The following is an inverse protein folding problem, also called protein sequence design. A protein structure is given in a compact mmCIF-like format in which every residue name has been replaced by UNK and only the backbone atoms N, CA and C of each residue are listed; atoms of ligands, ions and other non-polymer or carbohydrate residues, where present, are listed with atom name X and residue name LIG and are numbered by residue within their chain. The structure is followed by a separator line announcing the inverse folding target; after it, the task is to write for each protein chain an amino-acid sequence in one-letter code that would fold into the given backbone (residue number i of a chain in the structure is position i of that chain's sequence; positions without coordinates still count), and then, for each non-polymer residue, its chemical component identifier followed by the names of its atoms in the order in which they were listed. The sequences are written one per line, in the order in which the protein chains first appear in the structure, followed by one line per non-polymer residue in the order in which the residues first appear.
data_IF_724404430022
#
_entry.id   IF_724404430022
#
_cell.length_a   1.000
_cell.length_b   1.000
_cell.length_c   1.000
_cell.angle_alpha   90.00
_cell.angle_beta   90.00
_cell.angle_gamma   90.00
#
_symmetry.space_group_name_H-M   'P 1'
#
loop_
_entity.id
_entity.type
_entity.pdbx_description
1 polymer ?
#
# COMPACT_ATOMS: atom_id res chain seq x y z
N UNK A 1 -19.64 -6.09 23.05
CA UNK A 1 -18.34 -6.95 23.76
C UNK A 1 -18.68 -7.68 25.18
N UNK A 2 -19.39 -7.21 26.12
CA UNK A 2 -20.33 -7.31 27.51
C UNK A 2 -21.15 -8.39 27.00
N UNK A 3 -21.88 -8.72 26.13
CA UNK A 3 -22.75 -9.74 26.04
C UNK A 3 -21.51 -11.05 25.77
N UNK A 4 -20.80 -10.63 24.88
CA UNK A 4 -19.47 -11.97 24.35
C UNK A 4 -18.49 -12.64 25.34
N UNK A 5 -18.35 -11.27 25.78
CA UNK A 5 -17.59 -12.02 27.38
C UNK A 5 -18.73 -12.88 28.33
N UNK A 6 -19.91 -12.89 28.40
CA UNK A 6 -20.81 -13.47 29.15
C UNK A 6 -20.51 -15.15 28.26
N UNK A 7 -20.82 -15.07 27.21
CA UNK A 7 -20.74 -16.26 26.32
C UNK A 7 -19.25 -16.81 26.10
N UNK A 8 -18.52 -16.28 26.55
CA UNK A 8 -16.78 -16.59 26.40
C UNK A 8 -16.63 -17.32 28.01
N UNK A 9 -17.10 -16.64 28.86
CA UNK A 9 -17.33 -17.29 30.03
C UNK A 9 -18.12 -18.59 30.19
N UNK A 10 -19.09 -18.47 29.98
CA UNK A 10 -20.10 -19.71 29.89
C UNK A 10 -19.23 -21.15 29.02
N UNK A 11 -18.85 -20.85 27.82
CA UNK A 11 -18.16 -21.61 27.09
C UNK A 11 -16.80 -22.02 27.27
N UNK A 12 -15.96 -21.20 28.09
CA UNK A 12 -14.77 -21.41 28.70
C UNK A 12 -13.73 -20.82 27.64
N UNK A 13 -13.90 -20.23 26.37
CA UNK A 13 -13.36 -20.16 25.46
C UNK A 13 -13.26 -18.81 24.98
N UNK A 14 -12.20 -18.35 25.13
CA UNK A 14 -11.57 -16.68 24.76
C UNK A 14 -10.88 -16.49 23.72
N UNK A 15 -11.00 -17.49 22.79
CA UNK A 15 -11.13 -17.23 21.15
C UNK A 15 -11.98 -16.94 20.87
N UNK A 16 -13.74 -16.75 21.50
CA UNK A 16 -14.59 -15.95 20.90
C UNK A 16 -14.43 -14.69 21.07
N UNK A 17 -13.19 -14.06 21.28
CA UNK A 17 -13.10 -12.38 21.37
C UNK A 17 -12.81 -12.12 19.40
N UNK A 18 -11.96 -12.92 18.84
CA UNK A 18 -11.80 -13.04 17.84
C UNK A 18 -13.05 -13.27 16.46
N UNK A 19 -13.99 -13.68 16.89
CA UNK A 19 -15.21 -13.78 15.95
C UNK A 19 -15.94 -12.45 16.35
N UNK A 20 -16.14 -12.28 17.88
CA UNK A 20 -17.04 -11.09 18.16
C UNK A 20 -16.32 -9.67 17.79
N UNK A 21 -15.71 -9.87 17.11
CA UNK A 21 -14.57 -8.33 16.91
C UNK A 21 -14.92 -8.18 15.11
N UNK A 22 -15.45 -9.14 14.37
CA UNK A 22 -16.28 -8.94 13.29
C UNK A 22 -17.63 -8.38 13.30
N UNK A 23 -18.06 -8.86 14.08
CA UNK A 23 -20.04 -8.54 14.77
C UNK A 23 -19.60 -7.11 15.16
N UNK A 24 -18.68 -7.00 16.10
CA UNK A 24 -18.66 -5.72 16.97
C UNK A 24 -18.55 -4.34 15.80
N UNK A 25 -17.79 -4.40 14.83
CA UNK A 25 -17.49 -3.45 13.31
C UNK A 25 -18.97 -3.43 12.41
N UNK A 26 -19.92 -4.46 12.72
CA UNK A 26 -20.61 -4.67 11.71
C UNK A 26 -22.15 -3.72 13.02
N UNK A 27 -22.04 -3.97 14.31
CA UNK A 27 -22.54 -3.20 15.18
C UNK A 27 -22.61 -1.41 15.54
N UNK A 28 -21.34 -1.33 15.17
CA UNK A 28 -20.78 -0.04 15.13
C UNK A 28 -21.09 0.75 14.02
N UNK A 29 -21.02 0.15 12.98
CA UNK A 29 -21.10 1.16 11.27
C UNK A 29 -22.81 0.98 11.16
N UNK A 30 -23.58 -0.27 11.53
CA UNK A 30 -25.08 0.28 11.52
C UNK A 30 -25.56 0.79 12.41
N UNK A 31 -25.39 1.02 14.05
CA UNK A 31 -25.49 1.63 14.73
C UNK A 31 -25.03 3.64 14.43
N UNK A 32 -23.79 3.58 13.86
CA UNK A 32 -23.63 4.74 13.60
C UNK A 32 -24.19 5.45 12.45
N UNK A 33 -24.66 4.44 11.47
CA UNK A 33 -25.87 5.13 10.49
C UNK A 33 -26.87 5.59 10.62
N UNK A 34 -27.29 4.51 11.31
CA UNK A 34 -29.08 4.66 11.82
C UNK A 34 -29.04 6.15 12.74
N UNK A 35 -28.06 6.30 13.65
CA UNK A 35 -28.45 7.33 14.20
C UNK A 35 -27.96 8.31 13.88
N UNK A 36 -26.58 8.47 12.61
CA UNK A 36 -26.33 9.14 11.87
C UNK A 36 -26.97 10.58 10.29
N UNK A 37 -26.09 10.51 9.83
CA UNK A 37 -26.92 10.79 8.94
C UNK A 37 -26.67 9.54 7.23
N UNK A 38 -27.80 9.02 6.73
CA UNK A 38 -28.08 8.39 5.85
C UNK A 38 -27.41 9.10 4.16
N UNK A 39 -26.06 9.18 4.27
CA UNK A 39 -25.68 9.28 2.61
C UNK A 39 -25.08 8.09 1.93
N UNK A 40 -25.08 8.14 0.76
CA UNK A 40 -24.38 7.50 0.07
C UNK A 40 -23.30 6.47 0.12
N UNK A 41 -22.37 7.63 0.59
CA UNK A 41 -20.96 7.44 0.99
C UNK A 41 -20.89 6.22 2.52
N UNK A 42 -21.89 6.59 3.28
CA UNK A 42 -21.71 5.97 4.37
C UNK A 42 -22.43 4.42 4.03
N UNK A 43 -23.60 4.63 3.32
CA UNK A 43 -24.06 3.30 2.74
C UNK A 43 -22.94 2.47 2.28
N UNK A 44 -22.06 2.89 1.34
CA UNK A 44 -21.11 2.07 0.83
C UNK A 44 -19.93 1.77 1.79
N UNK A 45 -19.45 2.18 3.37
CA UNK A 45 -18.89 2.39 3.99
C UNK A 45 -19.28 1.46 4.51
N UNK A 46 -20.88 1.37 5.06
CA UNK A 46 -21.18 0.13 5.77
C UNK A 46 -21.16 -1.04 4.94
N UNK A 47 -21.91 -1.47 4.13
CA UNK A 47 -21.51 -2.42 2.79
C UNK A 47 -20.03 -2.93 2.89
N UNK A 48 -19.04 -2.34 2.49
CA UNK A 48 -17.62 -2.83 2.91
C UNK A 48 -17.39 -3.72 4.12
N UNK A 49 -17.58 -3.06 5.21
CA UNK A 49 -16.98 -3.24 6.56
C UNK A 49 -17.96 -4.51 6.65
N UNK A 50 -19.53 -4.51 6.20
CA UNK A 50 -19.98 -5.63 6.75
C UNK A 50 -19.79 -6.84 5.75
N UNK A 51 -19.24 -6.74 4.43
CA UNK A 51 -18.83 -7.62 3.87
C UNK A 51 -17.39 -8.19 4.33
N UNK A 52 -16.87 -7.55 4.68
CA UNK A 52 -15.45 -7.45 5.49
C UNK A 52 -15.45 -8.92 6.78
N UNK A 53 -16.49 -8.20 7.42
CA UNK A 53 -16.69 -8.70 8.78
C UNK A 53 -17.61 -9.88 8.99
N UNK A 54 -18.20 -9.94 8.23
CA UNK A 54 -18.75 -11.33 7.58
C UNK A 54 -17.48 -12.37 7.44
N UNK A 55 -17.00 -12.17 6.32
CA UNK A 55 -15.65 -13.06 5.92
C UNK A 55 -14.82 -13.23 7.12
N UNK A 56 -14.44 -12.09 7.80
CA UNK A 56 -13.49 -12.60 8.64
C UNK A 56 -14.02 -13.21 9.59
N UNK A 57 -15.43 -12.98 10.21
CA UNK A 57 -16.48 -14.02 11.28
C UNK A 57 -16.11 -15.31 11.50
N UNK A 58 -16.72 -15.70 9.61
CA UNK A 58 -16.77 -17.09 9.35
C UNK A 58 -15.37 -17.64 8.99
N UNK A 59 -14.46 -17.34 8.63
CA UNK A 59 -12.93 -17.55 8.04
C UNK A 59 -12.29 -17.98 9.85
N UNK A 60 -12.63 -17.33 10.68
CA UNK A 60 -12.07 -17.66 11.80
C UNK A 60 -12.75 -18.68 12.49
N UNK A 61 -14.30 -18.46 12.53
CA UNK A 61 -15.03 -19.59 13.13
C UNK A 61 -14.63 -20.83 12.33
N UNK A 62 -14.82 -21.27 11.02
CA UNK A 62 -14.66 -22.62 10.11
C UNK A 62 -13.13 -22.86 10.83
N UNK A 63 -12.08 -21.87 11.05
CA UNK A 63 -10.40 -22.27 11.59
C UNK A 63 -10.74 -23.13 12.80
N UNK A 64 -11.43 -22.33 13.55
CA UNK A 64 -11.26 -22.85 14.90
C UNK A 64 -12.33 -23.90 15.64
N UNK A 65 -13.48 -24.30 14.94
CA UNK A 65 -14.42 -25.13 14.82
C UNK A 65 -14.06 -26.38 15.76
N UNK A 66 -13.02 -26.91 14.96
CA UNK A 66 -12.61 -28.26 14.97
C UNK A 66 -11.17 -28.49 15.70
N UNK A 67 -10.70 -27.52 16.32
CA UNK A 67 -9.27 -27.48 17.34
C UNK A 67 -9.71 -27.34 18.70
N UNK A 68 -9.15 -27.97 19.54
CA UNK A 68 -8.85 -27.28 20.76
C UNK A 68 -8.56 -25.72 20.98
N UNK A 69 -9.15 -25.58 22.40
CA UNK A 69 -8.66 -24.04 22.40
C UNK A 69 -7.31 -23.80 22.30
N UNK A 70 -6.98 -22.45 21.76
CA UNK A 70 -5.60 -22.14 21.42
C UNK A 70 -4.75 -22.00 22.76
N UNK A 71 -3.47 -22.75 22.75
CA UNK A 71 -2.61 -23.40 23.42
C UNK A 71 -2.50 -21.53 24.69
N UNK A 72 -2.20 -20.30 24.15
CA UNK A 72 -2.70 -18.96 24.79
C UNK A 72 -3.42 -18.96 25.75
N UNK A 73 -4.71 -19.18 25.79
CA UNK A 73 -5.66 -18.89 26.46
C UNK A 73 -6.09 -20.43 27.45
N UNK A 74 -5.26 -21.08 27.07
CA UNK A 74 -4.62 -22.48 28.29
C UNK A 74 -3.83 -21.81 29.13
N UNK A 75 -3.10 -21.14 29.03
CA UNK A 75 -1.86 -20.56 29.63
C UNK A 75 -2.03 -19.34 30.58
N UNK A 76 -3.20 -18.43 29.45
CA UNK A 76 -4.05 -17.61 30.65
C UNK A 76 -4.86 -18.15 31.70
N UNK A 77 -5.34 -18.65 31.37
CA UNK A 77 -6.16 -19.88 32.10
C UNK A 77 -5.61 -20.23 33.44
N UNK A 78 -4.24 -21.08 33.21
CA UNK A 78 -3.12 -21.22 34.30
C UNK A 78 -2.94 -20.17 35.22
N UNK A 79 -2.35 -19.02 34.41
CA UNK A 79 -2.16 -17.75 34.77
C UNK A 79 -3.20 -17.09 35.68
N UNK A 80 -4.78 -16.91 35.76
CA UNK A 80 -5.46 -15.84 36.09
C UNK A 80 -6.15 -16.67 37.10
N UNK A 81 -6.39 -18.07 37.15
CA UNK A 81 -7.22 -19.27 38.64
C UNK A 81 -8.37 -18.34 38.26
N UNK A 82 -8.37 -18.14 39.55
CA UNK A 82 -10.11 -17.62 40.34
C UNK A 82 -10.45 -16.57 39.33
N UNK A 83 -9.46 -15.88 39.44
CA UNK A 83 -9.83 -14.75 38.27
C UNK A 83 -9.84 -14.34 37.17
N UNK A 84 -9.92 -15.58 36.41
CA UNK A 84 -10.45 -15.40 35.23
C UNK A 84 -11.61 -14.85 34.40
N UNK A 85 -12.43 -14.82 35.81
CA UNK A 85 -13.88 -14.69 34.53
C UNK A 85 -13.63 -12.96 34.72
N UNK A 86 -13.11 -12.37 35.80
CA UNK A 86 -13.03 -10.72 35.64
C UNK A 86 -12.07 -10.39 34.80
N UNK A 87 -10.62 -10.74 34.41
CA UNK A 87 -9.87 -10.87 33.66
C UNK A 87 -9.97 -11.43 32.09
N UNK A 88 -10.72 -11.93 31.96
CA UNK A 88 -11.21 -12.15 30.71
C UNK A 88 -12.07 -10.83 30.00
N UNK A 89 -12.53 -10.47 30.59
CA UNK A 89 -13.97 -9.49 30.49
C UNK A 89 -13.06 -8.44 30.55
N UNK A 90 -12.07 -7.69 31.68
CA UNK A 90 -11.42 -6.62 31.38
C UNK A 90 -10.35 -6.29 30.42
N UNK A 91 -9.17 -7.54 30.38
CA UNK A 91 -7.97 -7.29 29.78
C UNK A 91 -8.58 -8.21 27.93
N UNK A 92 -9.47 -8.79 28.01
CA UNK A 92 -9.96 -9.18 26.90
C UNK A 92 -11.00 -8.25 26.29
N UNK A 93 -12.10 -8.54 26.25
CA UNK A 93 -13.48 -7.84 25.75
C UNK A 93 -13.33 -6.46 26.06
N UNK A 94 -13.45 -6.37 27.25
CA UNK A 94 -13.76 -4.30 27.26
C UNK A 94 -12.27 -3.52 26.60
N UNK A 95 -11.05 -3.71 26.71
CA UNK A 95 -9.65 -3.34 25.81
C UNK A 95 -9.89 -4.03 24.23
N UNK A 96 -10.69 -4.67 23.97
CA UNK A 96 -10.65 -5.41 22.41
C UNK A 96 -12.18 -4.18 22.53
N UNK A 97 -13.21 -4.18 22.82
CA UNK A 97 -14.05 -3.10 22.74
C UNK A 97 -13.54 -1.46 22.88
N UNK A 98 -12.57 -0.88 23.43
CA UNK A 98 -11.97 0.63 22.99
C UNK A 98 -11.37 0.03 21.96
N UNK A 99 -10.33 -0.56 21.73
CA UNK A 99 -9.18 -0.74 20.13
C UNK A 99 -10.75 -0.40 19.21
N UNK A 100 -11.77 -1.87 19.35
CA UNK A 100 -12.61 -1.57 18.06
C UNK A 100 -13.60 -0.46 17.96
N UNK A 101 -13.66 0.40 18.95
CA UNK A 101 -14.18 1.79 18.88
C UNK A 101 -13.20 2.88 18.30
N UNK A 102 -12.15 2.82 18.79
CA UNK A 102 -11.39 3.97 18.50
C UNK A 102 -11.06 3.07 16.27
N UNK A 103 -10.95 2.06 16.18
CA UNK A 103 -10.80 1.41 14.81
C UNK A 103 -11.79 1.74 13.73
N UNK A 104 -12.86 2.01 14.76
CA UNK A 104 -14.11 2.30 14.06
C UNK A 104 -14.56 3.78 13.96
N UNK A 105 -13.60 4.16 14.64
CA UNK A 105 -14.09 5.82 14.69
C UNK A 105 -13.79 6.76 13.20
N UNK A 106 -12.96 6.44 11.74
CA UNK A 106 -13.90 6.93 10.56
C UNK A 106 -15.38 6.06 10.00
N UNK A 107 -15.51 5.64 10.24
CA UNK A 107 -16.74 4.63 10.12
C UNK A 107 -17.58 5.68 10.74
N UNK A 108 -18.28 5.81 12.04
CA UNK A 108 -18.60 6.77 12.47
C UNK A 108 -18.52 8.27 12.17
N UNK A 109 -17.38 8.76 11.91
CA UNK A 109 -17.30 9.88 11.18
C UNK A 109 -17.99 10.05 9.99
N UNK A 110 -17.89 9.45 8.84
CA UNK A 110 -18.21 9.32 7.59
C UNK A 110 -19.91 9.24 7.91
N UNK A 111 -20.55 8.72 9.04
CA UNK A 111 -22.17 8.93 9.06
C UNK A 111 -22.54 10.23 9.99
N UNK A 112 -21.17 11.03 10.76
CA UNK A 112 -21.92 12.25 11.31
C UNK A 112 -21.81 13.30 10.62
N UNK A 113 -21.28 13.36 9.48
CA UNK A 113 -21.30 14.02 8.14
C UNK A 113 -22.23 14.02 6.65
N UNK A 114 -22.50 15.37 6.24
CA UNK A 114 -23.78 15.62 5.34
C UNK A 114 -22.77 16.27 4.53
N UNK A 115 -21.77 16.37 4.10
CA UNK A 115 -21.34 16.89 2.91
C UNK A 115 -20.57 16.29 1.98
N UNK A 116 -21.00 16.32 0.66
CA UNK A 116 -20.25 15.43 -0.37
C UNK A 116 -18.97 15.23 -0.39
N UNK A 117 -18.76 14.07 -0.66
CA UNK A 117 -17.40 13.44 -0.79
C UNK A 117 -16.68 13.67 -2.22
N UNK A 118 -16.05 14.23 -2.61
CA UNK A 118 -15.53 14.53 -4.32
C UNK A 118 -15.57 12.97 -4.64
N UNK A 119 -16.16 12.52 -5.65
CA UNK A 119 -16.08 11.54 -6.29
C UNK A 119 -14.67 10.80 -6.90
N UNK A 120 -13.95 11.15 -6.99
CA UNK A 120 -12.32 11.50 -6.97
C UNK A 120 -11.52 10.49 -5.43
N UNK A 121 -12.08 10.87 -4.80
CA UNK A 121 -11.84 10.39 -3.03
C UNK A 121 -12.39 8.80 -3.27
N UNK A 122 -13.80 8.58 -3.66
CA UNK A 122 -14.20 7.02 -4.10
C UNK A 122 -13.57 6.71 -4.90
N UNK A 123 -13.16 7.04 -6.16
CA UNK A 123 -12.56 6.53 -7.06
C UNK A 123 -10.93 6.06 -6.67
N UNK A 124 -10.27 6.89 -5.83
CA UNK A 124 -9.07 6.50 -5.28
C UNK A 124 -9.28 5.26 -4.13
N UNK A 125 -9.96 5.66 -2.95
CA UNK A 125 -10.21 4.64 -1.54
C UNK A 125 -10.73 3.10 -2.65
N UNK A 126 -11.75 3.47 -3.13
CA UNK A 126 -12.65 1.89 -3.47
C UNK A 126 -12.11 1.02 -3.77
N UNK A 127 -10.88 1.31 -5.19
CA UNK A 127 -10.00 0.26 -5.59
C UNK A 127 -8.87 -0.19 -4.68
N UNK A 128 -7.98 0.32 -3.21
CA UNK A 128 -7.20 -0.04 -2.41
C UNK A 128 -8.09 -0.87 -1.26
N UNK A 129 -9.74 -0.16 -1.33
CA UNK A 129 -10.47 -1.65 -0.55
C UNK A 129 -10.38 -2.59 -1.03
N UNK A 130 -10.92 -2.91 -2.20
CA UNK A 130 -10.83 -3.76 -3.10
C UNK A 130 -9.68 -4.32 -2.70
N UNK A 131 -8.56 -4.34 -3.40
CA UNK A 131 -7.66 -4.73 -3.41
C UNK A 131 -6.86 -5.09 -2.62
N UNK A 132 -7.33 -4.74 -1.16
CA UNK A 132 -7.26 -5.47 0.40
C UNK A 132 -7.64 -6.22 0.50
N UNK A 133 -8.99 -6.36 0.06
CA UNK A 133 -9.92 -7.69 0.44
C UNK A 133 -10.36 -8.56 -0.17
N UNK A 134 -9.27 -8.30 -1.39
CA UNK A 134 -9.09 -9.40 -2.11
C UNK A 134 -7.75 -10.10 -2.04
N UNK A 135 -6.71 -9.51 -1.71
CA UNK A 135 -5.37 -9.89 -1.34
C UNK A 135 -5.69 -10.76 0.31
N UNK A 136 -6.34 -10.34 0.98
CA UNK A 136 -6.71 -10.94 2.16
C UNK A 136 -7.11 -12.04 2.61
N UNK A 137 -8.41 -12.36 1.27
CA UNK A 137 -9.02 -13.22 0.81
C UNK A 137 -8.47 -14.34 -0.14
N UNK A 138 -7.62 -13.98 -0.69
CA UNK A 138 -6.70 -15.42 -1.05
C UNK A 138 -5.46 -15.76 -0.22
N UNK A 139 -4.96 -14.84 0.56
CA UNK A 139 -4.15 -15.42 1.32
C UNK A 139 -4.62 -16.45 2.31
N UNK A 140 -5.59 -15.89 2.94
CA UNK A 140 -6.04 -16.88 3.99
C UNK A 140 -6.91 -18.22 3.03
N UNK A 141 -7.34 -18.36 1.72
CA UNK A 141 -7.57 -19.44 1.11
C UNK A 141 -6.43 -20.14 0.82
N UNK A 142 -5.11 -19.39 -0.07
CA UNK A 142 -3.97 -20.15 0.17
C UNK A 142 -3.22 -20.87 1.57
N UNK A 143 -3.56 -20.08 2.53
CA UNK A 143 -3.03 -20.74 3.72
C UNK A 143 -3.96 -21.79 4.23
N UNK A 144 -5.21 -21.93 4.31
CA UNK A 144 -6.04 -22.99 4.47
C UNK A 144 -6.02 -23.76 3.82
N UNK A 145 -5.69 -24.01 2.56
CA UNK A 145 -5.28 -25.27 1.50
C UNK A 145 -4.22 -25.80 1.98
N UNK A 146 -2.56 -24.68 2.31
CA UNK A 146 -1.66 -25.84 2.82
C UNK A 146 -1.48 -25.78 4.15
N UNK A 147 -2.15 -25.58 5.07
CA UNK A 147 -2.46 -26.19 6.21
C UNK A 147 -3.51 -27.58 6.17
N UNK A 148 -4.20 -27.92 5.59
CA UNK A 148 -5.36 -29.05 5.11
C UNK A 148 -4.30 -30.26 4.51
N UNK A 149 -3.03 -29.81 4.22
CA UNK A 149 -2.23 -30.69 3.26
C UNK A 149 -1.30 -31.13 4.35
N UNK A 150 -1.21 -32.75 4.84
CA UNK A 150 -0.58 -33.38 5.10
C UNK A 150 0.72 -33.95 5.24
N UNK A 151 1.36 -33.39 3.65
CA UNK A 151 2.66 -33.46 2.97
C UNK A 151 3.27 -32.16 3.32
N UNK A 152 2.46 -30.89 3.66
CA UNK A 152 3.31 -29.63 3.86
C UNK A 152 3.46 -29.28 5.44
N UNK A 153 3.00 -30.05 6.32
CA UNK A 153 3.24 -30.17 8.11
C UNK A 153 4.49 -30.06 8.08
N UNK A 154 5.03 -28.89 9.42
CA UNK A 154 6.37 -27.99 9.56
C UNK A 154 6.83 -27.50 8.26
N UNK A 155 6.54 -27.37 7.37
CA UNK A 155 7.28 -26.87 6.30
C UNK A 155 6.57 -24.84 5.94
N UNK A 156 7.43 -24.32 5.67
CA UNK A 156 7.02 -22.93 5.42
C UNK A 156 5.92 -22.19 4.12
N UNK A 157 5.09 -21.96 4.07
CA UNK A 157 4.27 -21.83 2.44
C UNK A 157 5.20 -20.33 2.39
N UNK A 158 5.88 -20.42 0.97
CA UNK A 158 6.69 -19.21 0.64
C UNK A 158 6.52 -19.36 -0.84
N UNK A 159 5.04 -19.46 -1.32
CA UNK A 159 4.78 -19.52 -2.99
C UNK A 159 3.30 -18.78 -3.08
N UNK A 160 3.12 -18.41 -4.14
CA UNK A 160 1.86 -17.53 -4.22
C UNK A 160 2.08 -16.31 -3.57
N UNK A 161 0.95 -15.72 -2.87
CA UNK A 161 1.35 -14.50 -2.38
C UNK A 161 1.91 -14.10 -1.34
N UNK A 162 2.40 -15.41 -0.76
CA UNK A 162 3.02 -15.60 0.55
C UNK A 162 4.72 -15.39 -0.55
N UNK A 163 5.29 -15.68 -1.51
CA UNK A 163 6.40 -15.60 -2.05
C UNK A 163 6.41 -13.80 -2.29
N UNK A 164 5.89 -13.12 -2.24
CA UNK A 164 5.86 -11.83 -2.50
C UNK A 164 6.20 -11.18 -1.63
N UNK A 165 5.23 -11.41 -0.55
CA UNK A 165 5.21 -10.90 1.06
C UNK A 165 4.49 -11.78 2.41
N UNK A 166 5.71 -11.68 2.98
CA UNK A 166 5.57 -12.83 4.15
C UNK A 166 3.65 -12.61 4.86
N UNK A 167 2.94 -11.78 5.06
CA UNK A 167 2.04 -11.54 5.76
C UNK A 167 1.09 -10.74 4.73
N UNK A 168 0.81 -11.38 3.60
CA UNK A 168 -0.20 -10.83 2.53
C UNK A 168 -1.71 -10.26 2.97
N UNK A 169 -2.61 -11.72 4.03
CA UNK A 169 -3.43 -11.25 4.76
C UNK A 169 -3.23 -10.14 5.51
N UNK A 170 -2.80 -9.54 6.70
CA UNK A 170 -2.66 -8.22 7.01
C UNK A 170 -2.28 -7.01 6.45
N UNK A 171 -1.29 -7.37 5.05
CA UNK A 171 -1.28 -6.33 4.37
C UNK A 171 -2.61 -5.77 3.49
N UNK A 172 -3.43 -6.70 3.43
CA UNK A 172 -4.74 -6.63 2.59
C UNK A 172 -5.60 -6.14 3.63
N UNK A 173 -5.73 -6.28 4.85
CA UNK A 173 -6.60 -5.70 6.25
C UNK A 173 -6.25 -4.28 6.57
N UNK A 174 -5.14 -4.12 6.75
CA UNK A 174 -4.41 -2.37 6.44
C UNK A 174 -5.05 -1.84 5.12
N UNK A 175 -5.08 -2.45 4.53
CA UNK A 175 -5.14 -1.81 3.41
C UNK A 175 -6.37 -1.29 3.04
N UNK A 176 -7.56 -2.46 3.53
CA UNK A 176 -8.67 -1.87 3.87
C UNK A 176 -9.11 -0.74 4.66
N UNK A 177 -8.84 -0.61 5.98
CA UNK A 177 -8.60 0.55 7.10
C UNK A 177 -7.93 1.72 6.59
N UNK A 178 -6.41 1.12 6.26
CA UNK A 178 -6.37 3.04 5.48
C UNK A 178 -7.41 3.79 4.79
N UNK A 179 -8.08 2.60 3.35
CA UNK A 179 -8.82 3.69 3.01
C UNK A 179 -9.81 3.92 3.31
N UNK A 180 -10.47 3.27 4.25
CA UNK A 180 -11.71 3.71 5.09
C UNK A 180 -11.25 5.09 5.91
N UNK A 181 -10.14 5.10 6.10
CA UNK A 181 -9.52 6.85 7.16
C UNK A 181 -9.50 7.61 6.19
N UNK A 182 -8.89 6.81 4.60
CA UNK A 182 -9.04 7.87 3.49
C UNK A 182 -10.06 8.88 2.96
N UNK A 183 -11.43 8.20 3.24
CA UNK A 183 -12.48 8.70 2.82
C UNK A 183 -12.74 9.51 3.97
N UNK A 184 -12.56 8.78 5.15
CA UNK A 184 -13.36 9.83 6.56
C UNK A 184 -12.13 11.69 6.57
N UNK A 185 -10.80 11.13 6.19
CA UNK A 185 -9.84 12.64 5.92
C UNK A 185 -10.62 13.81 5.51
N UNK A 186 -11.05 13.62 4.47
CA UNK A 186 -12.15 14.68 3.63
C UNK A 186 -12.96 15.28 4.09
N UNK A 187 -13.53 14.62 5.02
CA UNK A 187 -14.69 15.40 6.12
C UNK A 187 -13.97 16.17 7.26
N UNK A 188 -14.17 17.50 7.64
CA UNK A 188 -13.55 18.41 8.23
C UNK A 188 -13.02 17.51 9.93
N UNK A 189 -12.21 17.72 10.44
CA UNK A 189 -11.08 17.34 11.09
C UNK A 189 -11.22 15.54 11.24
N UNK A 190 -11.28 15.20 10.02
CA UNK A 190 -11.21 13.37 9.24
C UNK A 190 -9.95 13.01 9.75
N UNK A 191 -8.53 13.73 9.10
CA UNK A 191 -7.53 13.76 8.96
C UNK A 191 -6.38 13.38 10.81
N UNK A 192 -7.81 13.90 11.50
CA UNK A 192 -7.23 13.41 13.13
C UNK A 192 -7.42 11.85 13.74
N UNK A 193 -8.19 11.57 12.75
CA UNK A 193 -8.52 9.96 12.98
C UNK A 193 -7.93 8.66 12.40
N UNK A 194 -6.29 9.76 11.60
CA UNK A 194 -4.94 8.68 11.86
C UNK A 194 -4.81 8.35 12.63
N UNK A 195 -5.06 8.05 14.12
CA UNK A 195 -5.20 7.48 14.75
C UNK A 195 -5.78 5.95 14.89
N UNK A 196 -6.74 5.90 13.71
CA UNK A 196 -7.75 4.45 13.83
C UNK A 196 -6.60 3.62 12.95
N UNK A 197 -6.47 4.17 11.51
CA UNK A 197 -5.27 2.81 11.06
C UNK A 197 -3.72 2.87 11.73
N UNK A 198 -3.39 3.75 12.26
CA UNK A 198 -2.36 4.14 12.91
C UNK A 198 -1.97 2.80 14.20
N UNK A 199 -3.08 3.13 14.98
CA UNK A 199 -3.50 1.60 16.02
C UNK A 199 -3.80 0.08 15.50
N UNK A 200 -4.30 0.35 14.87
CA UNK A 200 -4.73 -1.19 13.93
C UNK A 200 -3.04 -1.62 13.27
N UNK A 201 -2.12 -0.77 12.41
CA UNK A 201 -1.00 -1.17 12.08
C UNK A 201 -0.01 -1.29 12.96
N UNK A 202 -0.09 -0.83 14.27
CA UNK A 202 0.62 -0.89 15.74
C UNK A 202 0.04 -2.44 15.88
N UNK A 203 -0.75 -2.60 16.56
CA UNK A 203 -1.24 -4.22 16.70
C UNK A 203 -1.14 -5.33 15.83
N UNK A 204 -1.46 -5.41 14.64
CA UNK A 204 -0.96 -6.28 13.68
C UNK A 204 0.76 -6.43 13.80
N UNK A 205 1.19 -5.05 13.64
CA UNK A 205 2.84 -5.59 13.29
C UNK A 205 3.38 -6.10 14.64
N UNK A 206 3.11 -5.41 15.63
CA UNK A 206 3.67 -5.10 16.92
C UNK A 206 3.41 -6.46 17.90
N UNK A 207 1.74 -6.39 18.57
CA UNK A 207 1.28 -6.64 19.28
C UNK A 207 1.24 -8.26 18.98
N UNK A 208 -0.35 -8.68 17.74
CA UNK A 208 -0.98 -9.89 17.59
C UNK A 208 -0.20 -10.49 16.46
N UNK A 209 -0.47 -9.99 15.37
CA UNK A 209 0.02 -10.76 14.49
C UNK A 209 1.31 -10.54 13.82
N UNK A 210 2.39 -9.99 13.49
CA UNK A 210 3.52 -9.94 12.38
C UNK A 210 4.56 -10.73 13.21
N UNK A 211 4.77 -9.56 14.03
CA UNK A 211 6.39 -9.97 15.33
C UNK A 211 6.46 -11.61 16.13
N UNK A 212 5.14 -11.15 16.82
CA UNK A 212 4.80 -12.69 17.08
C UNK A 212 4.54 -14.00 16.33
N UNK A 213 4.24 -13.96 14.99
CA UNK A 213 4.24 -14.87 14.39
C UNK A 213 6.00 -15.18 13.84
N UNK A 214 6.82 -14.30 12.88
CA UNK A 214 8.26 -14.28 12.90
C UNK A 214 8.79 -14.95 13.88
N UNK A 215 8.20 -14.65 15.24
CA UNK A 215 9.59 -15.27 16.15
C UNK A 215 8.76 -16.81 16.12
N UNK A 216 8.10 -17.10 16.47
CA UNK A 216 7.84 -18.86 16.54
C UNK A 216 8.11 -19.00 14.55
N UNK A 217 7.96 -18.90 14.07
CA UNK A 217 8.88 -18.95 12.55
C UNK A 217 10.23 -19.26 12.49
N UNK A 218 11.08 -18.38 13.40
CA UNK A 218 12.78 -18.49 13.29
C UNK A 218 12.84 -19.51 13.96
N UNK A 219 12.26 -20.77 14.65
CA UNK A 219 12.80 -22.43 14.60
C UNK A 219 12.51 -23.05 13.55
N UNK A 220 12.45 -22.49 12.38
CA UNK A 220 12.50 -23.20 10.97
C UNK A 220 13.56 -22.67 10.11
N UNK A 221 14.24 -23.75 9.65
CA UNK A 221 15.62 -23.43 9.40
C UNK A 221 15.58 -22.44 8.31
N UNK A 222 14.51 -22.53 7.10
CA UNK A 222 14.50 -22.14 6.44
C UNK A 222 14.26 -20.33 6.09
N UNK A 223 13.42 -20.55 7.16
CA UNK A 223 12.86 -19.02 7.46
C UNK A 223 13.88 -17.94 7.30
N UNK A 224 15.38 -18.20 7.35
CA UNK A 224 16.31 -17.11 7.58
C UNK A 224 16.12 -16.69 6.22
N UNK A 225 16.23 -17.43 4.71
CA UNK A 225 16.11 -17.46 3.82
C UNK A 225 15.22 -16.67 3.16
N UNK A 226 14.11 -16.78 3.68
CA UNK A 226 12.69 -16.69 3.22
C UNK A 226 12.25 -15.67 3.92
N UNK A 227 12.88 -14.70 5.00
CA UNK A 227 12.63 -13.48 5.52
C UNK A 227 13.88 -12.72 4.47
N UNK A 228 14.84 -13.02 3.94
CA UNK A 228 15.85 -12.59 3.38
C UNK A 228 15.50 -12.23 2.17
N UNK A 229 14.69 -12.88 1.20
CA UNK A 229 14.16 -12.81 -0.30
C UNK A 229 13.13 -12.17 -0.38
N UNK A 230 11.77 -12.10 0.76
CA UNK A 230 10.26 -11.90 1.18
C UNK A 230 10.39 -10.72 1.94
N UNK A 231 9.45 -9.14 1.62
CA UNK A 231 9.68 -8.31 2.58
C UNK A 231 8.57 -8.90 3.65
N UNK A 232 8.52 -8.53 4.80
CA UNK A 232 6.91 -8.55 6.16
C UNK A 232 6.12 -8.36 5.30
N UNK A 233 5.90 -7.05 4.91
CA UNK A 233 4.17 -6.32 4.49
C UNK A 233 4.71 -5.87 3.18
N UNK A 234 5.55 -4.19 3.81
CA UNK A 234 5.61 -3.71 2.24
C UNK A 234 6.71 -3.75 1.40
N UNK A 235 6.37 -3.97 0.65
CA UNK A 235 8.10 -3.86 -0.40
C UNK A 235 8.76 -3.11 -0.98
N UNK A 236 9.88 -3.13 -0.66
CA UNK A 236 10.61 -1.74 -1.12
C UNK A 236 10.35 -1.48 -2.18
N UNK A 237 10.05 -2.13 -2.90
CA UNK A 237 9.37 -1.63 -4.27
C UNK A 237 8.51 -0.82 -4.59
N UNK A 238 7.17 -1.24 -3.64
CA UNK A 238 5.96 -0.32 -3.61
C UNK A 238 6.54 1.30 -3.10
N UNK A 239 7.55 1.09 -1.87
CA UNK A 239 8.04 2.50 -1.28
C UNK A 239 8.84 3.20 -2.00
N UNK A 240 9.82 2.33 -3.22
CA UNK A 240 10.37 3.65 -4.26
C UNK A 240 8.94 4.16 -4.91
N UNK A 241 8.13 3.59 -5.50
CA UNK A 241 7.26 3.86 -6.40
C UNK A 241 6.46 5.21 -5.44
N UNK A 242 5.86 4.96 -4.36
CA UNK A 242 5.25 5.75 -3.55
C UNK A 242 5.93 7.04 -3.32
N UNK A 243 7.14 6.94 -3.32
CA UNK A 243 8.04 8.55 -2.81
C UNK A 243 8.41 9.33 -4.26
N UNK A 244 8.80 8.39 -5.27
CA UNK A 244 8.66 9.28 -6.39
C UNK A 244 7.33 9.64 -6.73
N UNK A 245 6.50 9.34 -6.34
CA UNK A 245 4.54 9.92 -6.62
C UNK A 245 4.78 11.16 -5.96
N UNK A 246 4.84 10.87 -5.17
CA UNK A 246 5.19 12.02 -3.85
C UNK A 246 6.05 13.09 -4.53
N UNK A 247 7.25 12.64 -4.47
CA UNK A 247 8.38 13.74 -5.15
C UNK A 247 7.72 14.19 -6.32
N UNK A 248 7.41 13.63 -7.63
CA UNK A 248 6.49 14.08 -8.67
C UNK A 248 5.94 15.36 -8.75
N UNK A 249 4.86 14.75 -7.33
CA UNK A 249 3.53 15.94 -6.85
C UNK A 249 4.10 17.46 -6.46
N UNK A 250 4.84 16.81 -5.34
CA UNK A 250 5.59 18.25 -4.67
C UNK A 250 6.23 19.21 -5.68
N UNK A 251 7.40 18.49 -6.77
CA UNK A 251 7.92 19.33 -7.38
C UNK A 251 6.93 19.92 -8.71
N UNK A 252 6.23 19.54 -9.31
CA UNK A 252 5.11 19.92 -10.04
C UNK A 252 4.28 21.48 -9.16
N UNK A 253 4.12 20.65 -8.32
CA UNK A 253 3.47 22.11 -7.29
C UNK A 253 4.14 23.26 -7.20
N UNK A 254 4.94 22.99 -6.61
CA UNK A 254 6.09 24.55 -5.62
C UNK A 254 6.65 24.88 -7.25
N UNK A 255 6.87 23.75 -8.04
CA UNK A 255 7.86 24.03 -9.56
C UNK A 255 6.96 25.35 -10.24
N UNK A 256 5.45 25.06 -10.31
CA UNK A 256 4.72 25.73 -10.86
C UNK A 256 4.43 27.13 -10.43
N UNK A 257 4.20 27.10 -9.06
CA UNK A 257 4.18 28.73 -8.68
C UNK A 257 5.91 29.40 -8.33
N UNK A 258 7.19 28.95 -8.99
CA UNK A 258 8.15 29.74 -9.31
C UNK A 258 9.19 29.38 -7.76
N UNK A 259 8.86 28.68 -7.19
CA UNK A 259 9.56 28.72 -5.88
C UNK A 259 10.92 27.62 -6.39
N UNK A 260 12.14 28.23 -5.97
CA UNK A 260 13.22 27.58 -6.44
C UNK A 260 13.77 26.57 -5.49
N UNK A 261 13.33 26.95 -4.41
CA UNK A 261 13.85 26.30 -2.86
C UNK A 261 13.24 25.16 -2.40
N UNK A 262 12.03 25.34 -2.36
CA UNK A 262 11.26 24.06 -1.93
C UNK A 262 11.44 22.74 -2.82
N UNK A 263 10.99 22.61 -4.05
CA UNK A 263 11.21 21.96 -5.11
C UNK A 263 12.97 21.12 -5.11
N UNK A 264 13.91 21.63 -4.62
CA UNK A 264 15.54 21.10 -4.83
C UNK A 264 15.34 20.60 -3.16
N UNK A 265 14.45 20.73 -2.04
CA UNK A 265 14.74 20.01 -0.88
C UNK A 265 13.90 19.24 -0.30
N UNK A 266 13.15 19.18 -1.41
CA UNK A 266 12.41 18.16 -1.58
C UNK A 266 13.23 16.67 -2.57
N UNK A 267 13.44 16.90 -3.64
CA UNK A 267 13.89 16.09 -4.85
C UNK A 267 15.15 15.75 -3.75
N UNK A 268 16.03 16.36 -3.47
CA UNK A 268 16.68 15.94 -2.44
C UNK A 268 16.70 15.28 -1.20
N UNK A 269 16.02 15.58 -0.33
CA UNK A 269 15.02 14.89 0.64
C UNK A 269 14.82 13.68 0.49
N UNK A 270 14.16 13.41 -1.52
CA UNK A 270 13.64 12.12 -1.91
C UNK A 270 14.17 10.83 -2.27
N UNK A 271 15.58 11.97 -2.88
CA UNK A 271 16.65 11.68 -3.63
C UNK A 271 17.69 10.27 -2.27
N UNK A 272 17.80 11.09 -1.15
CA UNK A 272 18.43 10.87 -0.14
C UNK A 272 17.90 9.32 0.08
N UNK A 273 16.24 9.67 0.63
CA UNK A 273 15.68 8.45 1.28
C UNK A 273 15.48 6.62 -0.11
N UNK A 274 15.57 7.06 -1.19
CA UNK A 274 15.07 6.56 -2.07
C UNK A 274 16.36 5.54 -2.33
N UNK A 275 17.36 6.71 -2.07
CA UNK A 275 19.26 6.10 -2.41
C UNK A 275 19.54 5.15 -1.18
N UNK A 276 18.80 5.50 0.05
CA UNK A 276 19.17 4.73 1.53
C UNK A 276 17.91 3.53 1.48
N UNK A 277 16.94 3.67 0.84
CA UNK A 277 15.86 2.60 0.74
C UNK A 277 16.73 1.19 -0.15
N UNK A 278 17.34 1.69 -1.30
CA UNK A 278 17.89 1.12 -2.11
C UNK A 278 19.56 0.72 -1.96
N UNK A 279 19.69 1.20 -1.34
CA UNK A 279 21.48 0.72 -0.34
C UNK A 279 21.47 0.31 0.40
N UNK A 280 20.23 -0.40 1.22
CA UNK A 280 19.80 -1.20 2.26
C UNK A 280 19.62 -2.41 1.50
N UNK A 281 19.31 -2.70 0.24
CA UNK A 281 19.30 -4.04 -0.36
C UNK A 281 19.29 -4.59 -1.15
N UNK A 282 20.57 -3.45 -2.08
CA UNK A 282 21.41 -4.23 -3.15
C UNK A 282 22.72 -3.39 -3.54
N UNK A 283 23.87 -3.99 -2.93
CA UNK A 283 25.15 -2.57 -3.21
C UNK A 283 25.33 -2.63 -4.95
N UNK A 284 25.23 -4.12 -5.39
CA UNK A 284 25.82 -3.95 -7.15
C UNK A 284 24.68 -3.32 -7.96
N UNK A 285 23.37 -3.00 -7.05
CA UNK A 285 22.61 -1.73 -8.12
C UNK A 285 22.99 -0.41 -8.25
N UNK A 286 23.91 0.01 -7.08
CA UNK A 286 24.57 1.41 -6.58
C UNK A 286 25.30 1.60 -7.87
N UNK A 287 26.13 0.68 -8.49
CA UNK A 287 26.99 1.08 -9.72
C UNK A 287 26.74 1.31 -10.77
N UNK A 288 25.90 1.02 -11.30
CA UNK A 288 24.52 0.97 -12.11
C UNK A 288 23.79 2.28 -12.13
N UNK A 289 23.69 2.89 -11.16
CA UNK A 289 22.99 4.04 -10.85
C UNK A 289 23.18 5.13 -11.60
N UNK A 290 24.38 5.64 -11.41
CA UNK A 290 24.93 6.84 -11.73
C UNK A 290 25.09 6.89 -13.08
N UNK A 291 25.37 5.75 -13.81
CA UNK A 291 25.48 5.60 -15.78
C UNK A 291 24.01 6.02 -15.59
N UNK A 292 22.93 4.81 -15.08
CA UNK A 292 21.70 5.06 -15.68
C UNK A 292 20.74 6.44 -15.75
N UNK A 293 21.22 7.36 -14.42
CA UNK A 293 20.75 8.23 -13.60
C UNK A 293 21.57 9.72 -15.05
N UNK A 294 22.47 9.28 -15.53
CA UNK A 294 23.04 10.22 -16.12
C UNK A 294 22.22 10.36 -18.06
N UNK A 295 22.02 8.71 -18.29
CA UNK A 295 21.50 8.53 -19.26
C UNK A 295 20.12 9.17 -19.27
N UNK A 296 19.46 8.69 -18.37
CA UNK A 296 18.09 9.60 -18.28
C UNK A 296 17.88 10.74 -18.32
N UNK A 297 18.63 11.38 -17.69
CA UNK A 297 18.69 12.93 -17.59
C UNK A 297 19.40 13.39 -18.85
N UNK A 298 20.42 12.65 -19.41
CA UNK A 298 20.31 13.56 -21.17
C UNK A 298 19.67 13.32 -21.88
N UNK A 299 18.68 12.10 -21.90
CA UNK A 299 17.85 11.67 -23.40
C UNK A 299 16.56 12.54 -22.47
N UNK A 300 16.33 12.43 -21.62
CA UNK A 300 15.34 13.61 -21.13
C UNK A 300 15.00 15.18 -21.48
N UNK A 301 16.62 15.93 -21.27
CA UNK A 301 16.98 17.15 -21.32
C UNK A 301 16.73 17.57 -23.22
N UNK A 302 17.48 16.36 -23.53
CA UNK A 302 17.07 16.48 -25.00
C UNK A 302 15.55 16.47 -25.61
N UNK A 303 14.89 15.14 -25.16
CA UNK A 303 13.67 15.55 -25.49
C UNK A 303 12.50 16.67 -25.18
N UNK A 304 13.01 17.19 -23.92
CA UNK A 304 11.83 18.18 -23.05
C UNK A 304 12.48 19.49 -24.59
N UNK A 305 14.09 19.51 -24.55
CA UNK A 305 14.13 20.30 -25.62
C UNK A 305 13.67 20.97 -26.95
N UNK A 306 13.61 19.56 -27.06
CA UNK A 306 12.88 19.13 -28.72
C UNK A 306 11.08 19.78 -28.16
N UNK A 307 10.75 19.18 -27.40
CA UNK A 307 9.15 19.43 -26.99
C UNK A 307 9.01 20.98 -26.94
N UNK A 308 9.75 21.61 -26.35
CA UNK A 308 10.18 23.03 -26.35
C UNK A 308 9.92 24.16 -28.00
N UNK A 309 11.13 23.61 -28.53
CA UNK A 309 10.71 24.08 -29.76
C UNK A 309 10.69 23.76 -30.79
N UNK A 310 9.84 22.60 -30.65
CA UNK A 310 8.92 22.55 -31.69
C UNK A 310 7.01 23.20 -31.47
N UNK A 311 7.35 23.67 -30.40
CA UNK A 311 6.01 24.24 -29.71
C UNK A 311 5.06 23.17 -29.40
N UNK A 312 5.50 22.35 -29.06
CA UNK A 312 4.46 20.69 -28.31
C UNK A 312 4.04 20.95 -26.97
N UNK A 313 4.73 22.04 -26.33
CA UNK A 313 4.68 22.84 -25.13
C UNK A 313 5.80 23.63 -24.66
N UNK A 314 4.85 23.99 -23.55
CA UNK A 314 5.62 25.27 -22.54
C UNK A 314 5.34 25.57 -21.16
N UNK A 315 6.25 25.83 -20.58
CA UNK A 315 6.31 26.06 -18.93
C UNK A 315 6.62 27.58 -19.08
N UNK A 316 5.34 27.83 -17.42
CA UNK A 316 4.71 28.67 -17.10
C UNK A 316 6.31 30.11 -16.87
N UNK A 317 7.11 29.63 -16.62
CA UNK A 317 8.43 30.18 -16.32
C UNK A 317 9.15 30.68 -17.66
N UNK A 318 8.53 30.46 -18.96
CA UNK A 318 8.95 31.09 -20.13
C UNK A 318 10.65 30.85 -20.09
N UNK A 319 11.20 29.97 -21.12
CA UNK A 319 12.33 29.47 -21.87
C UNK A 319 12.53 28.57 -22.51
N UNK A 320 13.96 28.24 -23.35
CA UNK A 320 14.41 27.52 -23.82
C UNK A 320 14.80 26.49 -23.46
N UNK A 321 15.64 26.32 -22.03
CA UNK A 321 15.75 25.28 -20.76
C UNK A 321 14.65 24.81 -20.41
N UNK A 322 14.55 23.44 -19.87
CA UNK A 322 13.63 22.98 -19.05
C UNK A 322 14.13 23.48 -17.74
N UNK A 323 13.19 23.30 -17.06
CA UNK A 323 13.06 23.81 -15.64
C UNK A 323 13.69 23.39 -14.78
N UNK A 324 14.30 23.61 -13.64
CA UNK A 324 15.22 22.66 -12.81
C UNK A 324 14.82 21.66 -12.20
N UNK A 325 13.07 22.10 -11.48
CA UNK A 325 12.71 20.84 -10.86
C UNK A 325 12.51 19.58 -11.77
N UNK A 326 12.13 19.46 -13.19
CA UNK A 326 11.69 19.10 -14.21
C UNK A 326 13.45 18.03 -14.31
N UNK A 327 14.76 18.57 -14.15
CA UNK A 327 15.70 18.11 -14.27
C UNK A 327 16.09 17.05 -13.59
N UNK A 328 15.13 17.73 -11.90
CA UNK A 328 15.86 16.34 -10.73
C UNK A 328 15.02 15.05 -10.94
N UNK A 329 13.84 15.48 -11.30
CA UNK A 329 12.85 13.85 -12.12
C UNK A 329 13.89 13.06 -12.44
N UNK A 330 14.46 13.21 -13.15
CA UNK A 330 15.07 12.09 -14.44
C UNK A 330 16.00 11.22 -13.42
N UNK A 331 16.98 11.54 -12.76
CA UNK A 331 18.03 10.49 -11.69
C UNK A 331 16.86 9.73 -10.72
N UNK A 332 15.87 10.49 -10.03
CA UNK A 332 14.70 9.57 -9.85
C UNK A 332 13.93 8.89 -10.03
N UNK A 333 13.57 9.00 -11.53
CA UNK A 333 13.03 7.86 -12.13
C UNK A 333 13.73 7.15 -12.33
N UNK A 334 14.93 7.25 -12.71
CA UNK A 334 16.15 5.99 -13.21
C UNK A 334 15.86 5.06 -11.78
N UNK A 335 16.03 5.25 -10.67
CA UNK A 335 15.85 4.54 -9.55
C UNK A 335 14.39 3.42 -9.12
N UNK A 336 13.65 4.09 -10.07
CA UNK A 336 12.04 3.12 -10.30
C UNK A 336 12.50 1.70 -11.09
N UNK A 337 13.37 2.11 -12.21
CA UNK A 337 13.78 0.61 -13.38
C UNK A 337 14.53 -0.19 -12.49
N UNK A 338 15.17 -0.21 -11.39
CA UNK A 338 15.28 -1.30 -11.33
C UNK A 338 14.74 -1.44 -9.34
N UNK A 339 13.73 -1.39 -9.19
CA UNK A 339 12.93 -1.32 -8.29
C UNK A 339 11.20 -1.37 -8.77
N UNK A 340 10.47 -0.54 -8.36
CA UNK A 340 9.29 -0.44 -8.83
C UNK A 340 8.93 -0.59 -9.98
N UNK A 341 9.54 -0.43 -10.67
CA UNK A 341 9.05 -0.56 -12.24
C UNK A 341 10.05 -1.93 -12.85
N UNK A 342 10.80 -2.65 -12.22
CA UNK A 342 11.47 -4.10 -12.63
C UNK A 342 11.20 -4.67 -13.92
N UNK A 343 9.89 -4.89 -13.18
CA UNK A 343 9.28 -5.88 -14.17
C UNK A 343 9.23 -5.69 -15.98
N UNK A 344 9.47 -4.39 -15.83
CA UNK A 344 9.76 -3.97 -17.39
C UNK A 344 11.08 -4.81 -18.26
N UNK A 345 12.03 -4.77 -16.88
CA UNK A 345 13.10 -5.68 -17.60
C UNK A 345 12.84 -6.93 -17.96
N UNK A 346 11.54 -7.40 -17.79
CA UNK A 346 10.94 -8.87 -18.70
C UNK A 346 10.92 -8.58 -19.94
N UNK A 347 10.39 -7.68 -20.68
CA UNK A 347 9.87 -7.60 -22.09
C UNK A 347 9.91 -6.25 -22.69
N UNK A 348 10.62 -6.19 -23.92
CA UNK A 348 10.64 -5.07 -24.38
C UNK A 348 9.54 -4.29 -24.88
N UNK A 349 8.53 -4.89 -25.38
CA UNK A 349 7.49 -4.27 -26.13
C UNK A 349 6.61 -3.36 -24.58
N UNK A 350 6.48 -3.64 -23.43
CA UNK A 350 5.64 -3.48 -22.14
C UNK A 350 5.90 -1.74 -22.11
N UNK A 351 7.79 -1.37 -22.06
CA UNK A 351 8.28 -0.14 -21.80
C UNK A 351 7.65 0.90 -22.48
N UNK A 352 7.06 0.66 -24.19
CA UNK A 352 6.57 1.38 -24.94
C UNK A 352 5.57 1.99 -24.94
N UNK A 353 4.42 0.76 -24.64
CA UNK A 353 2.98 1.60 -23.75
C UNK A 353 3.00 2.16 -22.64
N UNK A 354 3.81 1.47 -21.67
CA UNK A 354 3.80 1.93 -20.01
C UNK A 354 4.31 3.72 -20.35
N UNK A 355 5.48 3.44 -21.02
CA UNK A 355 6.24 4.51 -21.35
C UNK A 355 5.20 6.12 -21.94
N UNK A 356 4.62 5.69 -23.12
CA UNK A 356 3.32 6.53 -23.73
C UNK A 356 2.56 6.78 -22.71
N UNK A 357 1.57 5.69 -22.17
CA UNK A 357 0.54 6.62 -21.18
C UNK A 357 0.95 6.97 -20.59
N UNK A 358 1.55 6.68 -19.54
CA UNK A 358 1.90 6.96 -18.30
C UNK A 358 2.46 8.01 -18.32
N UNK A 359 3.45 9.12 -19.60
CA UNK A 359 3.80 10.01 -19.56
C UNK A 359 2.63 11.15 -20.09
N UNK A 360 1.61 10.24 -20.81
CA UNK A 360 0.51 11.03 -21.09
C UNK A 360 -0.49 11.74 -20.19
N UNK A 361 -0.60 10.78 -19.08
CA UNK A 361 -1.26 11.10 -18.14
C UNK A 361 -0.69 11.56 -17.04
N UNK A 362 0.95 11.83 -17.08
CA UNK A 362 2.11 12.89 -16.21
C UNK A 362 1.96 14.17 -16.89
N UNK A 363 1.97 14.75 -17.80
CA UNK A 363 2.18 15.74 -18.66
C UNK A 363 0.35 16.25 -18.66
N UNK A 364 -0.87 15.58 -18.69
CA UNK A 364 -2.31 16.12 -18.39
C UNK A 364 -2.26 16.49 -17.13
N UNK A 365 -1.85 15.84 -15.88
CA UNK A 365 -1.75 15.98 -14.78
C UNK A 365 -1.27 17.52 -14.71
N UNK A 366 0.14 17.42 -14.79
CA UNK A 366 1.31 18.42 -14.89
C UNK A 366 -0.01 19.23 -15.24
N UNK A 367 -0.24 19.42 -16.70
CA UNK A 367 -1.23 20.95 -17.22
C UNK A 367 -2.23 21.30 -15.80
N UNK A 368 -2.97 20.34 -15.97
CA UNK A 368 -4.46 20.81 -14.47
C UNK A 368 -3.41 21.19 -13.25
N UNK A 369 -2.29 21.08 -12.66
CA UNK A 369 -1.88 21.52 -11.78
C UNK A 369 -0.61 22.99 -12.19
N UNK A 370 -1.36 23.55 -13.26
CA UNK A 370 -0.57 24.51 -13.92
C UNK A 370 1.25 24.68 -14.34
N UNK A 371 1.91 23.28 -13.42
CA UNK A 371 2.96 23.09 -14.06
C UNK A 371 3.61 23.23 -15.69
N UNK A 372 2.81 22.76 -16.67
CA UNK A 372 3.32 22.95 -17.77
C UNK A 372 1.69 22.95 -18.89
N UNK A 373 2.13 24.01 -20.19
CA UNK A 373 0.57 24.36 -21.29
C UNK A 373 1.33 23.15 -22.42
N UNK A 374 0.46 22.45 -22.48
CA UNK A 374 0.26 21.26 -23.91
C UNK A 374 -0.67 21.80 -24.80
N UNK A 375 -0.27 22.11 -25.83
CA UNK A 375 -0.56 22.37 -27.55
C UNK A 375 -1.06 21.54 -28.50
N UNK A 376 -2.09 20.96 -28.32
CA UNK A 376 -3.08 19.91 -28.83
C UNK A 376 -3.55 20.21 -30.28
N UNK A 377 -3.63 19.77 -31.46
CA UNK A 377 -3.96 18.04 -31.41
C UNK A 377 -2.55 16.93 -31.33
N UNK A 378 -1.32 17.98 -31.55
CA UNK A 378 -0.04 17.31 -31.94
C UNK A 378 0.95 16.31 -30.45
N UNK A 379 0.14 17.45 -29.53
CA UNK A 379 1.19 17.23 -28.48
C UNK A 379 0.77 16.05 -27.81
N UNK A 380 -0.51 15.33 -27.70
CA UNK A 380 -0.74 13.95 -27.01
C UNK A 380 -0.23 12.74 -27.98
N UNK A 381 -0.07 12.88 -29.46
CA UNK A 381 0.21 11.37 -30.09
C UNK A 381 2.16 11.63 -29.99
N UNK A 382 2.31 13.05 -30.16
CA UNK A 382 3.93 12.78 -30.23
C UNK A 382 4.34 12.75 -28.63
N UNK A 383 3.85 12.85 -27.19
CA UNK A 383 4.52 12.40 -26.11
C UNK A 383 4.11 10.88 -25.79
N UNK A 384 2.91 10.86 -26.74
CA UNK A 384 2.88 9.12 -26.59
C UNK A 384 3.76 8.14 -26.48
N UNK A 385 4.45 8.59 -28.34
CA UNK A 385 5.06 8.04 -29.49
C UNK A 385 6.58 8.00 -28.53
N UNK A 386 7.17 9.58 -28.39
CA UNK A 386 8.77 9.81 -27.83
C UNK A 386 8.69 9.50 -26.20
N UNK A 387 7.92 9.53 -25.44
CA UNK A 387 7.91 8.24 -24.11
C UNK A 387 8.23 6.73 -24.38
N UNK A 388 7.22 6.81 -25.18
CA UNK A 388 7.28 5.14 -25.71
C UNK A 388 8.59 4.67 -25.86
N UNK A 389 9.27 5.61 -26.98
CA UNK A 389 10.85 5.28 -27.24
C UNK A 389 11.80 5.34 -26.15
N UNK A 390 11.50 6.68 -25.35
CA UNK A 390 12.43 7.27 -24.16
C UNK A 390 12.49 6.09 -23.47
N UNK A 391 11.56 5.57 -23.16
CA UNK A 391 11.41 4.22 -21.89
C UNK A 391 11.90 3.16 -22.08
N UNK A 392 11.73 2.84 -23.36
CA UNK A 392 12.49 1.68 -23.82
C UNK A 392 13.92 1.83 -24.24
N UNK A 393 14.11 2.50 -24.67
CA UNK A 393 15.47 2.91 -24.85
C UNK A 393 16.35 2.91 -23.75
N UNK A 394 15.78 3.22 -22.21
CA UNK A 394 16.29 3.72 -20.70
C UNK A 394 16.47 1.91 -20.68
N UNK A 395 15.21 0.60 -21.10
CA UNK A 395 15.12 -0.23 -20.29
C UNK A 395 16.39 -0.90 -21.26
N UNK A 396 16.84 -0.75 -22.30
CA UNK A 396 17.88 -1.26 -22.84
C UNK A 396 19.15 -1.07 -22.93
N UNK A 397 19.22 -0.12 -21.90
CA UNK A 397 20.27 0.57 -21.25
C UNK A 397 20.59 -0.15 -20.02
N UNK A 398 19.12 0.13 -19.08
CA UNK A 398 19.49 -0.62 -17.70
C UNK A 398 19.60 -1.99 -18.15
N UNK A 399 19.15 -3.07 -18.84
CA UNK A 399 19.66 -4.36 -19.23
C UNK A 399 20.89 -4.36 -19.21
N UNK A 400 21.70 -3.99 -20.18
CA UNK A 400 23.09 -4.06 -20.22
C UNK A 400 23.94 -3.71 -19.03
N UNK A 401 23.51 -2.31 -18.27
CA UNK A 401 24.25 -2.38 -17.42
C UNK A 401 23.72 -3.11 -16.12
N UNK A 402 22.73 -3.65 -16.06
CA UNK A 402 22.50 -5.15 -14.93
C UNK A 402 23.32 -6.02 -15.35
N UNK A 403 24.29 -6.69 -16.72
CA UNK A 403 24.53 -7.83 -17.16
C UNK A 403 23.79 -8.45 -17.45
N UNK A 404 22.53 -8.69 -17.69
CA UNK A 404 21.41 -9.06 -18.22
C UNK A 404 21.45 -9.13 -20.07
N UNK A 405 22.06 -10.53 -19.79
CA UNK A 405 22.16 -10.60 -21.61
C UNK A 405 21.18 -11.50 -22.24
N UNK A 406 20.86 -10.95 -23.13
CA UNK A 406 19.20 -11.21 -24.14
C UNK A 406 19.17 -12.85 -23.49
N UNK A 407 18.33 -13.25 -22.64
CA UNK A 407 17.99 -14.76 -22.21
C UNK A 407 17.17 -15.03 -23.67
N UNK A 408 16.58 -13.98 -24.16
CA UNK A 408 15.27 -14.39 -25.16
C UNK A 408 15.94 -14.26 -26.88
N UNK A 409 17.17 -14.36 -27.03
CA UNK A 409 17.62 -14.46 -28.99
C UNK A 409 17.79 -16.02 -28.90
N UNK A 410 16.07 -16.48 -28.67
CA UNK A 410 15.64 -17.85 -29.76
C UNK A 410 14.71 -17.29 -29.82
#
# INVERSE_FOLDING_TARGET
MSIWSLVAIAKKRADLADVAWGLGFILVAWTSLIFGQMTIYGLIVNILVTIWAIRLMLHIYYRNRNRDEDFRYQALKRKWGENFNFKIFSEVFLLQGCILYVVALPIIWIHTHSERMPVQVLMFALPIWISGFVLETIADWELTLFQNDLSKKGKLLTVGLWGYVRHPNYLGELMQWWAIWFMAAFFPFGWALLISPLLLTFLIVKVSGVKPLEEKMKKHADFKNYAKNTPSLIPPSLVNGFLYGTTWYILILYGAEGSRFIPILAALGCYVAQIILFAQFDRKSFRIFIPLSLAATCLGLLQEMIFILSGILAYPNGGILPPLWLILLYPLFSLTLNSSLEFLNKNLAFPFFIGGFGALLSYLSGQRLGGVQLFPPLAYPVIFLSWGVFLTVLIIINRKLNGLKSYYSE
#
